data_IF_653091336613
#
_entry.id   IF_653091336613
#
_cell.length_a   1.000
_cell.length_b   1.000
_cell.length_c   1.000
_cell.angle_alpha   90.00
_cell.angle_beta   90.00
_cell.angle_gamma   90.00
#
_symmetry.space_group_name_H-M   'P 1'
#
loop_
_entity.id
_entity.type
_entity.pdbx_description
1 polymer ?
#
# COMPACT_ATOMS: atom_id res chain seq x y z
N UNK A 1 11.18 39.56 -28.80
CA UNK A 1 10.36 38.19 -28.34
C UNK A 1 10.96 36.89 -28.35
N UNK A 2 11.06 37.04 -26.60
CA UNK A 2 11.87 36.02 -26.31
C UNK A 2 10.89 34.97 -25.40
N UNK A 3 10.26 33.75 -25.75
CA UNK A 3 9.29 33.17 -25.26
C UNK A 3 10.14 32.31 -24.35
N UNK A 4 9.99 32.64 -23.38
CA UNK A 4 11.00 31.90 -21.70
C UNK A 4 9.71 30.57 -21.46
N UNK A 5 9.91 29.35 -22.58
CA UNK A 5 9.01 27.82 -21.94
C UNK A 5 9.56 27.79 -20.34
N UNK A 6 9.19 28.49 -19.50
CA UNK A 6 8.84 27.33 -18.10
C UNK A 6 8.35 26.17 -18.20
N UNK A 7 9.33 25.37 -18.16
CA UNK A 7 8.57 23.96 -18.00
C UNK A 7 8.61 23.91 -16.73
N UNK A 8 7.11 24.09 -16.44
CA UNK A 8 6.21 23.03 -14.81
C UNK A 8 7.26 21.96 -14.61
N UNK A 9 8.00 20.96 -14.36
CA UNK A 9 8.27 20.40 -13.70
C UNK A 9 7.14 20.50 -12.88
N UNK A 10 6.17 19.36 -12.67
CA UNK A 10 5.31 19.02 -11.82
C UNK A 10 6.33 18.00 -10.63
N UNK A 11 6.51 19.07 -9.85
CA UNK A 11 7.15 18.72 -8.48
C UNK A 11 6.03 17.52 -7.63
N UNK A 12 6.51 16.34 -7.96
CA UNK A 12 6.17 15.13 -7.30
C UNK A 12 6.23 15.55 -6.03
N UNK A 13 5.27 15.71 -4.83
CA UNK A 13 5.97 16.39 -3.51
C UNK A 13 6.73 15.22 -2.69
N UNK A 14 7.67 15.62 -3.23
CA UNK A 14 8.95 15.14 -2.39
C UNK A 14 8.45 15.32 -0.51
N UNK A 15 8.01 14.69 -0.08
CA UNK A 15 7.25 14.32 1.20
C UNK A 15 8.91 12.70 0.95
N UNK A 16 9.82 12.87 1.27
CA UNK A 16 10.21 11.97 1.56
C UNK A 16 10.19 11.92 2.79
N UNK A 17 9.13 11.39 3.30
CA UNK A 17 8.98 10.58 4.75
C UNK A 17 10.21 10.24 5.14
N UNK A 18 11.28 10.74 6.24
CA UNK A 18 12.23 10.15 6.91
C UNK A 18 11.18 9.16 7.61
N UNK A 19 11.16 7.82 7.22
CA UNK A 19 10.53 6.83 7.80
C UNK A 19 10.98 6.05 8.97
N UNK A 20 10.69 6.74 10.10
CA UNK A 20 11.63 5.48 10.97
C UNK A 20 10.55 4.29 11.14
N UNK A 21 11.19 3.20 10.55
CA UNK A 21 11.11 2.10 10.44
C UNK A 21 10.51 1.45 11.18
N UNK A 22 11.33 1.88 12.58
CA UNK A 22 11.21 1.52 14.27
C UNK A 22 9.67 1.63 14.46
N UNK A 23 9.04 2.83 14.51
CA UNK A 23 7.71 3.01 14.96
C UNK A 23 6.40 2.44 14.41
N UNK A 24 6.62 1.83 12.83
CA UNK A 24 5.72 1.50 12.25
C UNK A 24 5.76 0.26 12.84
N UNK A 25 6.08 -0.74 13.88
CA UNK A 25 6.19 -1.60 14.07
C UNK A 25 4.95 -1.97 15.30
N UNK A 26 4.22 -3.31 15.07
CA UNK A 26 2.99 -3.93 16.04
C UNK A 26 1.54 -4.16 15.22
N UNK A 27 0.50 -4.35 15.17
CA UNK A 27 -0.61 -4.72 14.82
C UNK A 27 -1.08 -3.41 13.87
N UNK A 28 -1.94 -4.14 12.74
CA UNK A 28 -2.08 -2.98 11.98
C UNK A 28 -3.35 -4.13 11.05
N UNK A 29 -4.18 -2.93 10.69
CA UNK A 29 -5.62 -3.93 10.03
C UNK A 29 -5.81 -2.91 8.80
N UNK A 30 -5.83 -3.73 7.41
CA UNK A 30 -5.93 -3.21 5.93
C UNK A 30 -7.40 -2.71 6.24
N UNK A 31 -7.81 -1.49 5.93
CA UNK A 31 -9.18 -0.68 5.73
C UNK A 31 -9.58 -0.48 4.49
N UNK A 32 -8.88 0.03 3.49
CA UNK A 32 -9.39 -0.23 2.14
C UNK A 32 -8.13 -0.51 1.34
N UNK A 33 -8.68 -1.10 0.25
CA UNK A 33 -7.69 -1.37 -0.81
C UNK A 33 -8.57 -0.61 -2.18
N UNK A 34 -7.44 -0.09 -2.81
CA UNK A 34 -6.89 0.45 -4.53
C UNK A 34 -6.24 -0.07 -5.47
N UNK A 35 -6.91 -0.14 -6.38
CA UNK A 35 -5.89 -0.43 -7.42
C UNK A 35 -5.79 0.09 -8.87
N UNK A 36 -4.92 0.15 -9.75
CA UNK A 36 -5.14 0.83 -11.17
C UNK A 36 -6.04 -0.45 -11.80
N UNK A 37 -5.82 -1.77 -12.13
CA UNK A 37 -6.53 -3.21 -12.34
C UNK A 37 -7.06 -3.69 -11.58
N UNK A 38 -8.55 -3.41 -11.43
CA UNK A 38 -9.99 -4.51 -10.16
C UNK A 38 -9.77 -5.91 -10.42
N UNK A 39 -8.99 -6.67 -11.25
CA UNK A 39 -8.17 -7.95 -11.20
C UNK A 39 -7.62 -8.33 -10.44
N UNK A 40 -6.70 -7.42 -9.83
CA UNK A 40 -5.93 -7.38 -8.85
C UNK A 40 -6.51 -7.98 -7.25
N UNK A 41 -7.60 -7.43 -7.24
CA UNK A 41 -8.35 -7.04 -5.94
C UNK A 41 -9.68 -8.02 -6.20
N UNK A 42 -10.30 -7.90 -6.85
CA UNK A 42 -11.86 -8.24 -7.27
C UNK A 42 -12.70 -9.60 -6.73
N UNK A 43 -11.45 -10.61 -6.76
CA UNK A 43 -11.80 -12.03 -6.28
C UNK A 43 -11.41 -12.04 -4.74
N UNK A 44 -12.27 -12.83 -4.30
CA UNK A 44 -11.22 -13.50 -2.25
C UNK A 44 -9.96 -14.49 -2.89
N UNK A 45 -9.49 -14.79 -4.09
CA UNK A 45 -8.29 -15.63 -4.62
C UNK A 45 -7.63 -14.52 -5.52
N UNK A 46 -7.48 -13.53 -5.77
CA UNK A 46 -7.16 -12.44 -6.30
C UNK A 46 -5.64 -12.34 -6.25
N UNK A 47 -4.64 -12.33 -6.54
CA UNK A 47 -3.56 -12.27 -5.87
C UNK A 47 -2.76 -11.67 -5.17
N UNK A 48 -3.17 -10.49 -5.33
CA UNK A 48 -2.59 -9.02 -4.79
C UNK A 48 -3.44 -9.08 -3.45
N UNK A 49 -4.96 -9.97 -3.24
CA UNK A 49 -5.79 -9.34 -1.88
C UNK A 49 -5.41 -9.51 -0.75
N UNK A 50 -4.27 -9.39 -0.13
CA UNK A 50 -3.96 -9.65 0.59
C UNK A 50 -3.98 -8.81 2.23
N UNK A 51 -4.38 -9.23 3.27
CA UNK A 51 -4.63 -8.61 4.70
C UNK A 51 -3.52 -8.34 5.28
N UNK A 52 -3.16 -7.06 5.79
CA UNK A 52 -1.81 -6.78 6.67
C UNK A 52 -2.51 -7.23 8.09
N UNK A 53 -1.30 -7.63 9.27
CA UNK A 53 -1.80 -8.10 10.25
C UNK A 53 -0.93 -7.28 11.38
N UNK A 54 0.75 -7.75 10.85
CA UNK A 54 1.38 -7.39 11.43
C UNK A 54 2.54 -6.72 10.84
N UNK A 55 3.37 -5.79 11.57
CA UNK A 55 4.65 -5.17 10.98
C UNK A 55 5.58 -5.47 11.72
N UNK A 56 6.65 -5.86 11.40
CA UNK A 56 8.01 -6.43 12.03
C UNK A 56 8.97 -5.85 11.72
N UNK A 57 9.74 -4.93 11.98
CA UNK A 57 11.30 -4.10 11.56
C UNK A 57 12.37 -4.62 12.22
N UNK A 58 13.16 -4.73 11.42
CA UNK A 58 14.53 -5.72 11.78
C UNK A 58 15.16 -4.46 12.02
N UNK A 59 16.24 -5.72 12.79
CA UNK A 59 17.53 -4.51 13.11
C UNK A 59 18.51 -3.76 12.17
N UNK A 60 18.31 -4.62 11.26
CA UNK A 60 19.14 -3.95 9.44
C UNK A 60 17.86 -2.91 8.91
N UNK A 61 17.02 -2.53 9.73
CA UNK A 61 16.15 -1.79 8.91
C UNK A 61 15.08 -2.25 7.58
N UNK A 62 15.22 -3.88 7.72
CA UNK A 62 13.89 -4.80 6.81
C UNK A 62 12.92 -4.45 7.35
N UNK A 63 11.76 -4.83 6.72
CA UNK A 63 10.34 -5.43 7.13
C UNK A 63 9.82 -6.59 6.99
N UNK A 64 9.84 -7.41 8.19
CA UNK A 64 8.68 -8.56 8.29
C UNK A 64 7.46 -7.48 7.89
N UNK A 65 6.62 -8.37 7.03
CA UNK A 65 4.83 -7.84 6.90
C UNK A 65 4.25 -9.39 6.89
N UNK A 66 3.61 -9.51 8.22
CA UNK A 66 2.57 -10.56 8.86
C UNK A 66 1.43 -10.16 7.89
N UNK A 67 0.76 -11.50 6.94
CA UNK A 67 -0.43 -11.25 6.44
C UNK A 67 -1.26 -12.40 5.99
N UNK A 68 -2.90 -12.23 5.90
CA UNK A 68 -3.42 -12.94 5.53
C UNK A 68 -4.18 -13.15 4.07
N UNK A 69 -4.29 -14.04 3.40
CA UNK A 69 -4.58 -14.29 1.66
C UNK A 69 -5.59 -15.63 1.76
N UNK A 70 -6.59 -15.92 1.11
CA UNK A 70 -6.84 -16.97 0.63
C UNK A 70 -6.25 -17.53 -0.55
N UNK A 71 -6.29 -18.84 0.10
CA UNK A 71 -6.12 -19.59 -0.42
C UNK A 71 -6.39 -21.11 -0.60
N UNK A 72 -7.21 -21.79 -1.83
CA UNK A 72 -7.82 -23.18 -1.97
C UNK A 72 -9.25 -23.12 -0.90
N UNK A 73 -9.70 -22.01 -0.49
CA UNK A 73 -10.97 -21.75 0.18
C UNK A 73 -10.30 -21.96 2.02
N UNK A 74 -9.02 -21.75 1.80
CA UNK A 74 -8.46 -21.55 3.75
C UNK A 74 -8.32 -20.14 3.51
N UNK A 75 -8.10 -19.82 4.83
CA UNK A 75 -7.65 -18.51 4.85
C UNK A 75 -6.28 -18.62 5.80
N UNK A 76 -4.98 -18.61 4.75
CA UNK A 76 -3.57 -19.03 5.43
C UNK A 76 -3.05 -17.65 5.97
N UNK A 77 -2.36 -17.64 6.52
CA UNK A 77 -1.13 -16.70 7.64
C UNK A 77 0.15 -16.88 6.77
N UNK A 78 0.93 -15.71 6.23
CA UNK A 78 1.96 -16.09 5.87
C UNK A 78 2.96 -14.44 6.20
N UNK A 79 4.11 -14.72 6.25
CA UNK A 79 4.98 -13.52 6.06
C UNK A 79 5.59 -13.50 4.80
N UNK A 80 5.59 -11.40 4.82
CA UNK A 80 7.03 -11.43 3.73
C UNK A 80 7.59 -10.66 3.56
N UNK A 81 9.24 -10.80 3.02
CA UNK A 81 10.07 -10.09 4.30
C UNK A 81 10.63 -8.67 2.94
N UNK A 82 10.15 -7.66 3.28
CA UNK A 82 10.43 -6.57 2.77
C UNK A 82 11.64 -5.92 3.19
N UNK A 83 12.67 -6.01 1.90
CA UNK A 83 14.19 -5.61 2.10
C UNK A 83 14.16 -3.71 2.09
N UNK A 84 15.21 -3.21 2.45
CA UNK A 84 15.37 -1.80 2.69
C UNK A 84 15.84 -1.58 1.41
N UNK A 85 15.76 -0.22 0.74
CA UNK A 85 16.52 0.94 -0.29
C UNK A 85 17.28 1.72 0.76
N UNK A 86 17.64 2.30 -0.45
CA UNK A 86 18.21 3.79 0.00
C UNK A 86 17.40 4.94 0.25
N UNK A 87 16.43 4.74 -0.44
CA UNK A 87 15.17 5.31 -0.11
C UNK A 87 14.62 4.83 1.44
N UNK A 88 14.41 5.41 2.30
CA UNK A 88 13.78 4.94 3.56
C UNK A 88 12.04 4.56 3.72
N UNK A 89 11.57 5.24 2.69
CA UNK A 89 10.16 4.77 2.35
C UNK A 89 9.99 3.86 1.14
N UNK A 90 11.00 3.08 0.85
CA UNK A 90 10.78 2.48 -0.04
C UNK A 90 11.54 1.15 -0.41
N UNK A 91 10.73 0.08 -0.03
CA UNK A 91 11.07 -1.15 0.02
C UNK A 91 11.23 -2.23 -0.92
N UNK A 92 11.87 -3.48 -1.77
CA UNK A 92 12.44 -4.16 -2.36
C UNK A 92 11.27 -6.15 -1.93
N UNK A 93 10.39 -6.12 -2.38
CA UNK A 93 9.69 -7.52 -2.14
C UNK A 93 9.91 -8.54 -3.46
N UNK A 94 10.00 -9.57 -2.67
CA UNK A 94 9.88 -10.65 -3.88
C UNK A 94 8.10 -11.27 -3.53
N UNK A 95 7.16 -11.76 -4.45
CA UNK A 95 5.73 -11.56 -3.99
C UNK A 95 5.28 -11.68 -5.27
N UNK A 96 5.37 -12.76 -5.78
CA UNK A 96 4.95 -13.39 -7.41
C UNK A 96 5.40 -12.38 -8.54
N UNK A 97 6.81 -12.48 -7.98
CA UNK A 97 8.07 -11.88 -8.72
C UNK A 97 8.89 -10.18 -7.79
N UNK A 98 9.70 -10.03 -7.57
CA UNK A 98 10.55 -8.53 -7.37
C UNK A 98 9.19 -7.10 -7.50
N UNK A 99 9.26 -6.91 -6.87
CA UNK A 99 8.55 -5.63 -6.64
C UNK A 99 8.74 -4.48 -5.70
N UNK A 100 8.51 -3.30 -6.46
CA UNK A 100 8.89 -2.07 -5.03
C UNK A 100 6.81 -2.19 -4.15
N UNK A 101 7.70 -1.72 -2.60
CA UNK A 101 6.47 -1.35 -1.87
C UNK A 101 6.86 -0.09 -1.44
N UNK A 102 6.00 1.07 -1.72
CA UNK A 102 6.72 2.87 -1.15
C UNK A 102 5.22 2.88 0.10
N UNK A 103 5.79 3.28 1.46
CA UNK A 103 5.15 4.10 1.97
C UNK A 103 4.97 5.28 1.55
N UNK A 104 3.23 5.85 2.00
CA UNK A 104 3.24 7.29 0.90
C UNK A 104 3.07 8.23 2.28
N UNK A 105 2.45 7.71 3.34
CA UNK A 105 2.16 8.77 4.67
C UNK A 105 1.54 8.01 5.59
N UNK A 106 2.20 8.45 6.56
CA UNK A 106 1.74 8.06 7.95
C UNK A 106 2.19 8.42 9.01
N UNK A 107 0.89 8.52 10.26
CA UNK A 107 1.49 9.15 11.80
C UNK A 107 1.91 8.23 12.61
N UNK A 108 2.36 6.77 12.00
CA UNK A 108 2.53 5.80 12.94
C UNK A 108 2.09 5.32 13.82
N UNK A 109 0.47 5.91 14.24
CA UNK A 109 -0.11 5.87 15.19
C UNK A 109 -1.68 5.46 15.39
N UNK A 110 -2.25 6.26 13.90
CA UNK A 110 -3.35 5.87 13.56
C UNK A 110 -3.81 4.93 12.08
N UNK A 111 -2.75 5.36 11.46
CA UNK A 111 -3.01 5.09 9.69
C UNK A 111 -1.23 5.06 9.32
N UNK A 112 -1.15 4.07 8.20
CA UNK A 112 -0.23 4.15 7.23
C UNK A 112 -1.32 3.63 5.95
N UNK A 113 -0.49 4.45 5.03
CA UNK A 113 -0.93 4.19 3.49
C UNK A 113 0.24 3.91 2.56
N UNK A 114 0.69 2.62 1.81
CA UNK A 114 1.43 2.12 0.85
C UNK A 114 0.84 1.70 -0.31
N UNK A 115 1.98 1.52 -1.57
CA UNK A 115 1.64 0.95 -2.81
C UNK A 115 2.50 0.11 -3.24
N UNK A 116 1.87 -1.02 -3.43
CA UNK A 116 2.93 -2.23 -4.46
C UNK A 116 2.24 -2.09 -6.14
N UNK A 117 4.10 -2.12 -6.60
CA UNK A 117 3.89 -2.42 -8.21
C UNK A 117 3.20 -3.95 -8.05
N UNK A 118 2.86 -3.61 -9.31
CA UNK A 118 1.81 -5.27 -9.37
C UNK A 118 2.41 -5.00 -11.41
N UNK A 119 2.42 -6.52 -12.38
CA UNK A 119 2.72 -6.64 -13.16
C UNK A 119 1.30 -6.96 -13.71
N UNK A 120 1.26 -5.77 -14.62
CA UNK A 120 -0.41 -5.38 -15.73
C UNK A 120 -0.21 -5.97 -16.93
N UNK A 121 -1.02 -6.75 -17.87
CA UNK A 121 -0.56 -7.45 -19.09
C UNK A 121 -0.98 -6.22 -19.58
N UNK A 122 0.38 -5.65 -20.15
CA UNK A 122 -0.19 -4.57 -21.67
C UNK A 122 -0.02 -2.98 -20.48
N UNK A 123 -0.11 -3.32 -19.90
CA UNK A 123 0.69 -1.70 -18.68
C UNK A 123 2.07 -1.84 -18.16
N UNK A 124 3.32 -0.68 -18.47
CA UNK A 124 4.18 -0.60 -17.74
C UNK A 124 4.11 -0.25 -16.18
N UNK A 125 2.98 -0.34 -15.76
CA UNK A 125 2.72 0.26 -13.93
C UNK A 125 1.83 -0.33 -13.38
N UNK A 126 1.55 -1.18 -13.29
CA UNK A 126 0.23 -1.68 -12.25
C UNK A 126 0.71 -1.46 -11.20
N UNK A 127 -0.71 -1.24 -10.42
CA UNK A 127 -0.73 -0.67 -8.76
C UNK A 127 -1.99 -1.16 -8.16
N UNK A 128 -1.23 -1.61 -6.80
CA UNK A 128 -2.14 -1.62 -5.61
C UNK A 128 -1.81 -0.90 -4.34
N UNK A 129 -2.86 -0.17 -3.81
CA UNK A 129 -2.20 0.54 -2.10
C UNK A 129 -3.49 0.17 -1.53
N UNK A 130 -2.96 0.32 -0.57
CA UNK A 130 -3.75 -0.16 1.08
C UNK A 130 -3.44 1.18 1.90
N UNK A 131 -4.51 1.06 2.38
CA UNK A 131 -4.92 1.78 3.47
C UNK A 131 -4.94 1.09 4.88
N UNK A 132 -3.77 1.02 5.95
CA UNK A 132 -4.02 0.24 7.24
C UNK A 132 -4.10 1.08 8.11
N UNK A 133 -5.00 0.95 9.28
CA UNK A 133 -5.17 1.44 10.71
C UNK A 133 -4.92 0.57 11.76
N UNK A 134 -4.36 0.90 12.69
CA UNK A 134 -4.11 0.58 14.41
C UNK A 134 -5.77 -0.08 14.81
N UNK A 135 -6.54 0.37 14.04
CA UNK A 135 -8.00 -0.02 14.77
C UNK A 135 -9.08 0.16 13.66
N UNK A 136 -9.84 -1.11 13.82
CA UNK A 136 -11.04 -1.11 12.66
C UNK A 136 -12.30 0.17 12.33
N UNK A 137 -11.45 0.85 13.14
CA UNK A 137 -12.66 1.87 13.58
C UNK A 137 -12.86 2.99 12.27
N UNK A 138 -13.39 3.29 11.59
CA UNK A 138 -13.67 3.96 10.20
C UNK A 138 -13.65 5.47 10.90
N UNK A 139 -12.37 5.89 9.89
CA UNK A 139 -11.67 7.10 9.85
C UNK A 139 -12.17 7.94 8.43
N UNK A 140 -13.25 8.46 8.62
CA UNK A 140 -14.01 9.27 7.49
C UNK A 140 -12.15 10.37 6.72
N UNK A 141 -11.50 10.98 7.77
CA UNK A 141 -10.71 12.21 7.75
C UNK A 141 -9.87 11.34 7.22
N UNK A 142 -9.34 10.27 7.36
CA UNK A 142 -8.40 9.29 7.21
C UNK A 142 -8.53 8.91 5.49
N UNK A 143 -9.77 8.47 5.45
CA UNK A 143 -10.31 8.01 3.83
C UNK A 143 -10.11 8.85 2.95
N UNK A 144 -10.61 10.33 3.24
CA UNK A 144 -10.48 10.95 2.44
C UNK A 144 -9.17 11.52 2.12
N UNK A 145 -7.84 11.55 3.31
CA UNK A 145 -6.61 11.38 2.90
C UNK A 145 -6.22 10.88 1.96
N UNK A 146 -6.63 9.71 2.18
CA UNK A 146 -6.34 8.42 1.31
C UNK A 146 -6.34 8.36 -0.18
N UNK A 147 -7.56 8.83 -0.66
CA UNK A 147 -8.34 9.14 -1.39
C UNK A 147 -7.69 10.24 -2.09
N UNK A 148 -6.97 11.44 -1.52
CA UNK A 148 -6.35 12.64 -2.07
C UNK A 148 -4.65 11.79 -2.57
N UNK A 149 -4.31 11.03 -1.67
CA UNK A 149 -3.11 10.80 -2.17
C UNK A 149 -3.33 10.06 -3.43
N UNK A 150 -4.26 9.22 -3.27
CA UNK A 150 -4.55 8.50 -4.35
C UNK A 150 -4.70 8.71 -5.95
N UNK A 151 -5.21 10.33 -5.81
CA UNK A 151 -4.97 11.23 -6.85
C UNK A 151 -3.92 12.02 -7.30
N UNK A 152 -2.79 11.80 -6.18
CA UNK A 152 -1.47 12.32 -6.68
C UNK A 152 -0.32 11.05 -7.17
N UNK A 153 -1.05 10.07 -7.52
CA UNK A 153 -0.31 8.87 -8.33
C UNK A 153 -0.28 8.74 -9.54
N UNK A 154 0.56 8.39 -10.31
CA UNK A 154 0.95 8.96 -12.22
C UNK A 154 -0.10 7.98 -12.99
N UNK A 155 -0.80 7.25 -12.09
CA UNK A 155 -1.66 5.96 -12.56
C UNK A 155 -2.98 6.05 -12.13
N UNK A 156 -4.20 5.56 -13.15
CA UNK A 156 -5.23 5.71 -12.43
C UNK A 156 -5.42 4.55 -11.71
N UNK A 157 -6.00 5.18 -10.25
CA UNK A 157 -6.56 3.81 -9.17
C UNK A 157 -7.72 4.49 -8.98
N UNK A 158 -8.24 3.22 -8.38
CA UNK A 158 -9.78 3.25 -7.87
C UNK A 158 -9.62 2.62 -6.53
N UNK A 159 -10.37 2.72 -5.58
CA UNK A 159 -10.79 2.20 -4.19
C UNK A 159 -11.46 0.59 -4.98
N UNK A 160 -11.03 -0.53 -4.80
CA UNK A 160 -12.20 -1.79 -5.20
C UNK A 160 -12.33 -2.49 -3.60
N UNK A 161 -11.95 -2.18 -2.56
CA UNK A 161 -12.05 -2.65 -1.55
C UNK A 161 -12.41 -1.72 -0.03
N UNK A 162 -13.80 -1.41 0.55
CA UNK A 162 -13.93 -0.61 1.26
C UNK A 162 -14.13 -1.44 2.66
N UNK A 163 -13.52 -1.37 3.61
CA UNK A 163 -14.11 -2.88 4.94
C UNK A 163 -15.06 -2.13 5.84
N UNK A 164 -14.76 -0.63 5.62
CA UNK A 164 -15.54 0.34 6.51
C UNK A 164 -16.62 0.27 6.44
N UNK A 165 -17.20 0.42 5.25
CA UNK A 165 -18.59 0.27 4.57
C UNK A 165 -18.96 -1.05 4.25
N UNK A 166 -18.50 -2.45 4.96
CA UNK A 166 -18.58 -3.77 5.06
C UNK A 166 -18.28 -4.72 3.46
N UNK A 167 -18.06 -3.69 2.06
CA UNK A 167 -17.56 -4.55 1.16
C UNK A 167 -16.46 -5.21 1.28
N UNK A 168 -16.40 -6.62 1.15
CA UNK A 168 -15.14 -7.36 0.97
C UNK A 168 -14.44 -7.72 2.14
N UNK A 169 -15.50 -7.80 3.34
CA UNK A 169 -14.95 -8.34 4.56
C UNK A 169 -13.56 -8.69 5.15
N UNK A 170 -13.04 -7.84 6.18
CA UNK A 170 -12.01 -8.84 6.53
C UNK A 170 -12.28 -10.41 7.03
N UNK A 171 -11.67 -11.03 6.86
CA UNK A 171 -12.06 -12.12 7.61
C UNK A 171 -11.01 -12.41 8.56
N UNK A 172 -11.94 -12.54 9.90
CA UNK A 172 -11.06 -13.28 10.85
C UNK A 172 -11.78 -14.74 11.36
#
# INVERSE_FOLDING_TARGET
>A
LALVCGVRAATVPQTAVDLDIRQVAGTWHSVAMAASDISLLDSETAPLRVYVQELRPTPQGNLEIVLRKRENQACIEGSIMAQKTEDPAVFMVNYQGERKITVLDTDYTHYMFFCMEAPAPGAESGMVCQYLARTLKADNQVMEKFNKVLQTLPVHIRIVLDLTQGKGKPWL
#
